data_IF_525269365215
#
_entry.id   IF_525269365215
#
_cell.length_a   1.000
_cell.length_b   1.000
_cell.length_c   1.000
_cell.angle_alpha   90.00
_cell.angle_beta   90.00
_cell.angle_gamma   90.00
#
_symmetry.space_group_name_H-M   'P 1'
#
loop_
_entity.id
_entity.type
_entity.pdbx_description
1 polymer ?
#
# COMPACT_ATOMS: atom_id res chain seq x y z
N UNK A 1 -31.64 -25.06 0.93
CA UNK A 1 -30.46 -24.62 1.60
C UNK A 1 -29.21 -24.44 0.75
N UNK A 2 -29.27 -23.03 -0.40
CA UNK A 2 -28.30 -23.16 -1.09
C UNK A 2 -26.99 -22.36 -0.43
N UNK A 3 -25.89 -23.27 -0.14
CA UNK A 3 -24.87 -22.75 0.37
C UNK A 3 -24.23 -22.26 -0.81
N UNK A 4 -24.20 -20.78 -0.87
CA UNK A 4 -23.17 -19.86 -2.03
C UNK A 4 -22.11 -20.39 -1.79
N UNK A 5 -21.36 -21.23 -2.37
CA UNK A 5 -19.58 -21.42 -2.74
C UNK A 5 -19.09 -20.18 -3.13
N UNK A 6 -19.07 -19.58 -1.94
CA UNK A 6 -18.15 -18.17 -2.25
C UNK A 6 -16.82 -18.58 -2.74
N UNK A 7 -16.50 -19.00 -3.84
CA UNK A 7 -15.06 -19.42 -4.77
C UNK A 7 -14.35 -18.28 -4.29
N UNK A 8 -13.49 -18.34 -3.62
CA UNK A 8 -12.54 -17.32 -2.97
C UNK A 8 -11.75 -16.59 -4.16
N UNK A 9 -12.09 -15.50 -4.46
CA UNK A 9 -11.68 -14.93 -5.35
C UNK A 9 -9.66 -14.33 -5.56
N UNK A 10 -9.17 -15.69 -6.72
CA UNK A 10 -8.35 -15.79 -6.65
C UNK A 10 -7.71 -14.53 -6.55
N UNK A 11 -6.95 -14.28 -5.67
CA UNK A 11 -6.17 -12.91 -5.45
C UNK A 11 -4.90 -12.91 -6.49
N UNK A 12 -4.98 -12.33 -7.36
CA UNK A 12 -4.60 -12.74 -9.17
C UNK A 12 -2.96 -11.64 -8.58
N UNK A 13 -2.63 -11.30 -7.35
CA UNK A 13 -1.96 -10.76 -7.16
C UNK A 13 -1.36 -11.14 -5.80
N UNK A 14 -0.26 -12.28 -5.88
CA UNK A 14 1.12 -12.56 -5.20
C UNK A 14 1.89 -11.28 -4.99
N UNK A 15 2.07 -10.02 -3.65
CA UNK A 15 2.64 -9.47 -3.62
C UNK A 15 3.84 -10.33 -3.26
N UNK A 16 5.35 -9.63 -4.05
CA UNK A 16 6.48 -10.11 -3.56
C UNK A 16 7.11 -10.02 -2.59
N UNK A 17 6.72 -10.14 -1.40
CA UNK A 17 6.61 -9.41 0.43
C UNK A 17 8.54 -9.31 0.76
N UNK A 18 9.35 -10.45 0.32
CA UNK A 18 10.64 -10.16 0.81
C UNK A 18 11.31 -9.41 -0.55
N UNK A 19 10.72 -9.21 -1.47
CA UNK A 19 11.23 -7.83 -2.47
C UNK A 19 11.08 -6.51 -2.09
N UNK A 20 9.45 -6.59 -1.48
CA UNK A 20 9.17 -5.12 -0.78
C UNK A 20 9.73 -4.92 0.13
N UNK A 21 10.25 -6.31 1.06
CA UNK A 21 10.58 -5.51 2.43
C UNK A 21 12.34 -5.12 2.05
N UNK A 22 12.92 -5.93 0.93
CA UNK A 22 14.44 -5.45 0.85
C UNK A 22 14.17 -4.00 0.04
N UNK A 23 13.34 -3.57 -0.62
CA UNK A 23 13.33 -2.37 -1.22
C UNK A 23 12.88 -1.16 -0.08
N UNK A 24 11.67 -1.48 1.23
CA UNK A 24 12.13 -0.74 2.40
C UNK A 24 12.63 -0.22 3.02
N UNK A 25 13.92 -1.67 3.04
CA UNK A 25 15.23 -1.25 4.37
C UNK A 25 16.09 -1.01 3.76
N UNK A 26 16.13 -0.28 2.60
CA UNK A 26 17.04 0.64 1.07
C UNK A 26 16.34 1.99 1.14
N UNK A 27 14.82 2.08 1.22
CA UNK A 27 14.61 3.56 1.81
C UNK A 27 14.90 4.16 2.95
N UNK A 28 14.98 5.54 2.67
CA UNK A 28 15.36 6.37 3.99
C UNK A 28 13.78 6.94 4.26
N UNK A 29 13.66 6.60 5.28
CA UNK A 29 11.65 6.73 5.91
C UNK A 29 11.82 7.54 6.72
N UNK A 30 12.96 8.75 6.65
CA UNK A 30 13.23 9.89 7.96
C UNK A 30 11.81 10.61 7.38
N UNK A 31 10.84 11.25 8.19
CA UNK A 31 9.98 12.01 8.29
C UNK A 31 10.23 13.75 9.02
N UNK A 32 10.24 14.46 8.29
CA UNK A 32 10.50 15.94 9.54
C UNK A 32 8.99 15.86 10.05
N UNK A 33 9.42 15.70 11.19
CA UNK A 33 8.66 15.88 12.10
C UNK A 33 8.50 17.54 12.80
N UNK A 34 8.96 18.09 12.70
CA UNK A 34 8.87 19.68 12.15
C UNK A 34 7.98 20.01 11.02
N UNK A 35 7.89 19.67 10.14
CA UNK A 35 7.03 20.19 9.15
C UNK A 35 4.94 19.61 9.71
N UNK A 36 4.37 20.28 8.99
CA UNK A 36 3.19 20.00 9.55
C UNK A 36 2.54 18.64 8.74
N UNK A 37 1.93 17.89 9.46
CA UNK A 37 0.92 16.81 9.34
C UNK A 37 0.59 16.42 8.05
N UNK A 38 0.06 17.60 7.27
CA UNK A 38 0.10 16.86 6.06
C UNK A 38 0.96 16.96 4.46
N UNK A 39 1.85 17.87 5.19
CA UNK A 39 3.17 17.54 4.23
C UNK A 39 4.25 16.34 4.32
N UNK A 40 4.05 16.10 6.41
CA UNK A 40 5.00 15.08 6.58
C UNK A 40 3.44 13.43 6.25
N UNK A 41 2.90 13.90 5.68
CA UNK A 41 1.85 12.19 5.29
C UNK A 41 2.21 12.45 4.15
N UNK A 42 2.11 13.29 3.02
CA UNK A 42 2.50 13.78 1.58
C UNK A 42 3.63 12.63 1.26
N UNK A 43 5.01 12.98 1.99
CA UNK A 43 6.04 12.72 2.19
C UNK A 43 6.17 11.15 1.99
N UNK A 44 5.66 10.53 3.53
CA UNK A 44 4.81 9.63 3.58
C UNK A 44 4.34 8.47 2.56
N UNK A 45 3.39 8.95 1.92
CA UNK A 45 2.72 8.50 0.98
C UNK A 45 3.50 8.55 -0.48
N UNK A 46 4.26 9.14 -0.68
CA UNK A 46 5.46 9.14 -1.77
C UNK A 46 6.59 7.99 -1.76
N UNK A 47 6.95 8.00 -0.46
CA UNK A 47 8.12 6.86 -0.07
C UNK A 47 7.72 5.43 -0.01
N UNK A 48 6.15 5.33 0.08
CA UNK A 48 5.12 4.03 0.48
C UNK A 48 5.25 3.72 -1.09
N UNK A 49 4.82 4.50 -1.98
CA UNK A 49 4.46 4.45 -2.90
C UNK A 49 5.55 3.84 -3.99
N UNK A 50 6.69 4.27 -4.12
CA UNK A 50 7.76 4.12 -4.22
C UNK A 50 8.35 2.37 -3.93
N UNK A 51 8.03 2.60 -2.30
CA UNK A 51 8.55 1.02 -2.31
C UNK A 51 7.53 -0.41 -2.67
N UNK A 52 6.09 0.09 -3.04
CA UNK A 52 4.95 -0.63 -3.08
C UNK A 52 4.79 -0.83 -4.83
N UNK A 53 4.80 0.12 -5.37
CA UNK A 53 4.47 0.73 -6.95
C UNK A 53 4.75 -0.61 -8.25
N UNK A 54 5.84 -1.24 -7.67
CA UNK A 54 6.02 -2.25 -8.80
C UNK A 54 5.50 -3.80 -8.34
N UNK A 55 5.00 -3.82 -7.58
CA UNK A 55 4.38 -5.11 -6.54
C UNK A 55 3.16 -4.96 -6.32
N UNK A 56 2.44 -4.30 -5.87
CA UNK A 56 0.95 -3.78 -5.77
C UNK A 56 0.66 -2.74 -6.68
N UNK A 57 -0.59 -3.08 -7.59
CA UNK A 57 -1.15 -2.77 -8.82
C UNK A 57 -2.32 -1.20 -8.34
N UNK A 58 -2.24 -0.56 -9.20
CA UNK A 58 -2.67 1.06 -9.23
C UNK A 58 -4.51 0.62 -8.96
N UNK A 59 -5.01 -0.01 -9.17
CA UNK A 59 -6.43 -0.18 -8.93
C UNK A 59 -6.38 -0.69 -7.45
N UNK A 60 -5.57 -1.44 -7.07
CA UNK A 60 -5.59 -2.18 -5.64
C UNK A 60 -5.40 -0.71 -4.35
N UNK A 61 -4.58 -0.10 -4.98
CA UNK A 61 -4.25 1.12 -4.37
C UNK A 61 -5.54 2.20 -4.28
N UNK A 62 -6.31 2.55 -4.80
CA UNK A 62 -7.38 3.68 -4.78
C UNK A 62 -8.62 3.38 -3.81
N UNK A 63 -8.69 1.72 -3.86
CA UNK A 63 -9.78 1.53 -2.87
C UNK A 63 -9.37 0.69 -1.62
N UNK A 64 -8.75 0.88 -1.06
CA UNK A 64 -7.83 1.25 0.19
C UNK A 64 -7.89 2.91 0.70
N UNK A 65 -7.49 3.43 -0.46
CA UNK A 65 -7.41 5.12 -0.29
C UNK A 65 -8.91 5.47 0.30
N UNK A 66 -9.73 4.96 0.10
CA UNK A 66 -11.09 5.48 0.43
C UNK A 66 -11.92 5.17 1.59
N UNK A 67 -11.20 4.53 2.53
CA UNK A 67 -11.60 3.80 3.61
C UNK A 67 -11.73 5.08 4.73
N UNK A 68 -10.97 5.82 4.78
CA UNK A 68 -10.72 7.28 5.50
C UNK A 68 -11.50 8.57 5.57
N UNK A 69 -12.89 8.39 4.88
CA UNK A 69 -13.64 9.55 4.59
C UNK A 69 -14.88 9.52 4.89
N UNK A 70 -15.39 8.61 6.05
CA UNK A 70 -16.29 8.58 6.57
C UNK A 70 -16.86 8.96 7.46
#
# INVERSE_FOLDING_TARGET
MLCYQVTPHPNVWKANISTIQECAAKTDWFVDTSSSVEESWSVFKGKFSLVTSSFIPYWYREERMKIHHG
#
